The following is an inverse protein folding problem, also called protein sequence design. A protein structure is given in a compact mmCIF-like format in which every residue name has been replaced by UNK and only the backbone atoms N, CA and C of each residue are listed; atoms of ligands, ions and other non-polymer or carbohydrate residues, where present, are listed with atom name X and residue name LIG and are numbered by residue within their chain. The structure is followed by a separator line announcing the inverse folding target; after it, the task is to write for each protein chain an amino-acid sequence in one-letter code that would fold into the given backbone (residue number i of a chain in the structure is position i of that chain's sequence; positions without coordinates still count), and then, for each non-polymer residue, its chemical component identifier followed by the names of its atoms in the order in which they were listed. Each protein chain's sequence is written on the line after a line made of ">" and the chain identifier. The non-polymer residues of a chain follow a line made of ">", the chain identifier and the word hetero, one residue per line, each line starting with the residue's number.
data_IF_939304723736
#
_entry.id   IF_939304723736
#
_cell.length_a   1.000
_cell.length_b   1.000
_cell.length_c   1.000
_cell.angle_alpha   90.00
_cell.angle_beta   90.00
_cell.angle_gamma   90.00
#
_symmetry.space_group_name_H-M   'P 1'
#
loop_
_entity.id
_entity.type
_entity.pdbx_description
1 polymer ?
#
# COMPACT_ATOMS: atom_id res chain seq x y z
N UNK A 1 28.68 2.47 53.51
CA UNK A 1 28.01 1.02 52.51
C UNK A 1 26.95 1.10 52.39
N UNK A 2 25.45 2.13 52.54
CA UNK A 2 24.05 2.22 52.67
C UNK A 2 24.31 2.80 51.06
N UNK A 3 24.87 3.81 50.28
CA UNK A 3 25.08 4.12 49.33
C UNK A 3 25.46 3.23 48.09
N UNK A 4 26.03 2.39 48.36
CA UNK A 4 26.48 1.47 47.25
C UNK A 4 25.35 0.65 46.78
N UNK A 5 24.55 -0.02 48.00
CA UNK A 5 23.52 -0.67 47.59
C UNK A 5 22.38 -0.03 46.94
N UNK A 6 22.23 0.95 47.69
CA UNK A 6 21.13 1.88 46.65
C UNK A 6 21.10 2.31 45.14
N UNK A 7 22.72 2.56 45.03
CA UNK A 7 23.16 2.76 43.54
C UNK A 7 23.00 1.52 42.99
N UNK A 8 23.39 0.14 43.17
CA UNK A 8 23.43 -1.46 42.55
C UNK A 8 21.47 -1.64 42.65
N UNK A 9 20.94 -0.99 43.49
CA UNK A 9 19.26 -1.43 42.77
C UNK A 9 18.97 -0.80 41.98
N UNK A 10 19.31 0.84 41.97
CA UNK A 10 18.90 1.93 40.52
C UNK A 10 19.30 1.06 39.15
N UNK A 11 20.70 0.97 39.37
CA UNK A 11 21.21 0.02 37.94
C UNK A 11 20.73 -1.05 37.86
N UNK A 12 19.93 -1.94 38.66
CA UNK A 12 19.02 -3.07 38.59
C UNK A 12 17.29 -2.76 37.99
N UNK A 13 16.91 -2.29 38.45
CA UNK A 13 15.96 -1.14 37.87
C UNK A 13 16.02 -0.63 36.52
N UNK A 14 16.96 0.25 36.17
CA UNK A 14 17.25 0.45 34.87
C UNK A 14 17.19 -0.34 33.58
N UNK A 15 18.12 -1.51 34.19
CA UNK A 15 17.88 -2.56 33.04
C UNK A 15 16.88 -3.06 33.21
N UNK A 16 16.18 -3.64 34.09
CA UNK A 16 14.89 -4.60 33.77
C UNK A 16 14.10 -3.36 33.36
N UNK A 17 13.88 -2.21 33.19
CA UNK A 17 12.83 -0.92 32.31
C UNK A 17 13.44 -1.17 30.62
N UNK A 18 15.28 -1.14 30.83
CA UNK A 18 15.30 -1.04 29.16
C UNK A 18 15.15 -2.29 28.39
N UNK A 19 14.94 -3.65 29.58
CA UNK A 19 14.76 -5.05 28.91
C UNK A 19 13.96 -4.91 28.76
N UNK A 20 12.32 -4.72 29.78
CA UNK A 20 10.84 -4.68 29.51
C UNK A 20 10.57 -3.72 28.14
N UNK A 21 11.12 -2.53 28.13
CA UNK A 21 11.09 -1.14 26.75
C UNK A 21 11.57 -2.45 25.49
N UNK A 22 12.46 -2.91 25.62
CA UNK A 22 13.06 -3.73 24.50
C UNK A 22 12.35 -4.67 24.09
N UNK A 23 11.99 -5.41 25.25
CA UNK A 23 10.99 -6.74 24.71
C UNK A 23 9.22 -5.87 24.28
N UNK A 24 9.23 -4.89 24.57
CA UNK A 24 7.70 -4.13 24.05
C UNK A 24 7.84 -4.06 22.59
N UNK A 25 9.31 -3.28 22.30
CA UNK A 25 9.83 -2.73 21.09
C UNK A 25 9.78 -3.88 20.05
N UNK A 26 9.98 -5.18 20.27
CA UNK A 26 10.33 -6.51 19.95
C UNK A 26 8.58 -6.92 19.55
N UNK A 27 8.27 -7.18 20.77
CA UNK A 27 6.88 -7.84 20.68
C UNK A 27 5.58 -7.34 19.92
N UNK A 28 5.56 -5.54 19.65
CA UNK A 28 4.56 -4.61 19.06
C UNK A 28 5.11 -4.50 17.30
N UNK A 29 6.14 -5.05 17.54
CA UNK A 29 6.78 -4.63 16.13
C UNK A 29 6.92 -2.87 15.60
N UNK A 30 7.97 -2.40 16.21
CA UNK A 30 7.59 -0.75 16.47
C UNK A 30 7.67 -0.09 15.81
N UNK A 31 6.90 0.89 15.58
CA UNK A 31 6.60 1.81 14.14
C UNK A 31 7.87 3.16 13.97
N UNK A 32 8.95 2.28 14.28
CA UNK A 32 10.08 3.44 14.03
C UNK A 32 10.72 3.44 12.77
N UNK A 33 10.39 2.29 11.92
CA UNK A 33 10.12 1.96 10.20
C UNK A 33 9.34 2.35 9.98
N UNK A 34 8.95 2.99 8.31
CA UNK A 34 7.58 3.22 7.81
C UNK A 34 6.67 1.55 7.07
N UNK A 35 7.63 0.39 7.14
CA UNK A 35 7.30 -0.99 6.59
C UNK A 35 6.60 -1.47 7.97
N UNK A 36 7.29 -1.77 9.34
CA UNK A 36 6.72 -1.71 10.28
C UNK A 36 5.90 -1.11 10.70
N UNK A 37 5.64 0.19 10.65
CA UNK A 37 4.33 0.91 10.86
C UNK A 37 2.74 0.14 9.98
N UNK A 38 3.58 -0.30 8.65
CA UNK A 38 2.54 -0.34 7.83
C UNK A 38 1.88 -2.22 7.87
N UNK A 39 2.88 -2.78 8.39
CA UNK A 39 2.73 -4.08 8.59
C UNK A 39 1.87 -4.41 9.94
N UNK A 40 2.00 -3.94 11.14
CA UNK A 40 1.53 -3.73 12.15
C UNK A 40 -0.29 -3.04 11.84
N UNK A 41 -0.36 -2.42 10.96
CA UNK A 41 -1.45 -1.86 10.66
C UNK A 41 -2.75 -2.76 10.84
N UNK A 42 -4.01 -2.44 11.37
CA UNK A 42 -4.95 -3.63 11.78
C UNK A 42 -5.42 -4.26 10.19
N UNK A 43 -5.52 -3.66 8.89
CA UNK A 43 -5.82 -4.83 8.39
C UNK A 43 -5.19 -5.33 7.49
N UNK A 44 -3.76 -5.40 7.73
CA UNK A 44 -2.51 -6.25 7.38
C UNK A 44 -2.80 -7.66 8.14
N UNK A 45 -3.31 -7.86 9.19
CA UNK A 45 -3.43 -8.85 9.89
C UNK A 45 -3.19 -9.88 9.39
N UNK A 46 -3.01 -10.74 9.70
CA UNK A 46 -2.90 -12.29 9.51
C UNK A 46 -0.95 -12.83 9.89
N UNK A 47 -1.05 -14.85 9.49
CA UNK A 47 -0.19 -15.07 10.31
C UNK A 47 1.50 -15.15 9.49
N UNK A 48 1.31 -14.34 7.98
CA UNK A 48 2.25 -13.74 7.51
C UNK A 48 2.16 -12.86 6.18
N UNK A 49 2.12 -11.95 6.63
CA UNK A 49 1.95 -10.74 5.70
C UNK A 49 3.32 -10.51 4.89
N UNK A 50 3.08 -11.01 3.55
CA UNK A 50 4.18 -11.02 2.55
C UNK A 50 3.97 -9.91 1.53
N UNK A 51 5.28 -9.03 2.12
CA UNK A 51 5.81 -7.52 1.13
C UNK A 51 5.66 -7.80 -0.43
N UNK A 52 5.19 -7.71 -1.36
CA UNK A 52 5.07 -7.82 -2.49
C UNK A 52 5.70 -6.24 -3.56
N UNK A 53 5.14 -5.31 -3.13
CA UNK A 53 5.64 -4.16 -3.71
C UNK A 53 6.03 -3.00 -2.73
N UNK A 54 6.79 -2.00 -2.96
CA UNK A 54 6.88 -0.62 -1.60
C UNK A 54 7.20 0.06 -3.12
N UNK A 55 6.90 1.81 -2.38
CA UNK A 55 6.92 3.09 -2.88
C UNK A 55 7.13 3.85 -1.99
N UNK A 56 8.76 4.49 -2.41
CA UNK A 56 9.27 5.25 -0.84
C UNK A 56 9.22 6.47 -1.15
N UNK A 57 8.80 7.11 -0.15
CA UNK A 57 8.74 8.61 -0.46
C UNK A 57 9.40 9.59 0.33
N UNK A 58 10.30 10.60 0.50
CA UNK A 58 10.66 11.51 1.61
C UNK A 58 10.01 11.21 2.94
N UNK A 59 8.89 11.30 3.00
CA UNK A 59 7.94 11.49 4.08
C UNK A 59 7.49 9.66 4.95
N UNK A 60 7.70 8.77 3.99
CA UNK A 60 7.78 7.25 4.45
C UNK A 60 7.68 6.48 3.35
N UNK A 61 6.26 5.84 3.01
CA UNK A 61 6.51 5.06 1.68
C UNK A 61 4.62 4.90 2.12
N UNK A 62 4.39 3.52 0.71
CA UNK A 62 3.03 2.87 0.62
C UNK A 62 3.62 1.54 0.37
N UNK A 63 3.34 0.65 1.01
CA UNK A 63 3.51 -0.75 1.33
C UNK A 63 2.46 -1.37 1.04
N UNK A 64 2.75 -2.61 -0.07
CA UNK A 64 1.71 -3.44 -0.46
C UNK A 64 1.94 -4.94 -0.11
N UNK A 65 1.03 -5.70 0.64
CA UNK A 65 0.79 -6.99 1.32
C UNK A 65 0.46 -7.89 0.50
N UNK A 66 0.57 -9.34 0.23
CA UNK A 66 -0.50 -10.29 0.19
C UNK A 66 -0.83 -10.47 1.50
N UNK A 67 -2.12 -10.69 2.22
CA UNK A 67 -2.46 -11.52 2.99
C UNK A 67 -3.39 -12.49 3.11
N UNK A 68 -3.88 -12.96 4.29
CA UNK A 68 -4.80 -13.93 4.49
C UNK A 68 -5.98 -14.00 3.78
N UNK A 69 -6.56 -12.71 4.05
CA UNK A 69 -7.57 -12.14 3.93
C UNK A 69 -7.84 -11.38 2.09
N UNK A 70 -6.79 -11.12 1.77
CA UNK A 70 -6.29 -10.59 0.37
C UNK A 70 -5.20 -9.26 0.53
N UNK A 71 -5.51 -8.73 -0.96
CA UNK A 71 -4.27 -7.48 -0.78
C UNK A 71 -4.50 -6.67 0.23
N UNK A 72 -3.38 -5.81 1.04
CA UNK A 72 -3.22 -4.33 1.39
C UNK A 72 -2.36 -3.90 0.84
N UNK A 73 -2.95 -2.61 0.64
CA UNK A 73 -2.27 -1.51 0.43
C UNK A 73 -2.13 -0.29 1.74
N UNK A 74 -1.06 0.04 2.23
CA UNK A 74 -1.29 0.91 3.52
C UNK A 74 -0.06 1.94 3.18
N UNK A 75 0.04 2.84 3.06
CA UNK A 75 0.78 4.05 3.75
C UNK A 75 0.68 4.76 4.87
N UNK A 76 1.70 4.88 5.27
CA UNK A 76 2.72 5.13 6.62
C UNK A 76 3.90 6.23 6.41
N UNK A 77 3.69 6.79 7.39
CA UNK A 77 4.05 8.36 7.46
C UNK A 77 4.70 9.01 8.89
N UNK A 78 5.38 9.58 8.55
CA UNK A 78 5.58 10.69 9.95
C UNK A 78 4.48 12.11 10.00
N UNK A 79 3.70 11.95 11.42
CA UNK A 79 2.84 12.69 11.82
C UNK A 79 4.00 14.42 11.76
N UNK A 80 5.27 14.44 11.70
CA UNK A 80 6.00 15.62 12.28
C UNK A 80 7.59 14.73 11.83
N UNK A 81 8.36 15.51 10.82
CA UNK A 81 9.22 15.51 10.61
C UNK A 81 10.72 15.03 11.59
N UNK A 82 10.28 15.64 12.87
CA UNK A 82 10.87 15.04 13.97
C UNK A 82 10.52 14.12 14.76
N UNK A 83 9.11 13.45 15.00
CA UNK A 83 9.03 12.40 15.24
C UNK A 83 9.75 10.45 15.03
N UNK A 84 9.97 10.40 16.06
CA UNK A 84 10.81 8.79 15.77
C UNK A 84 9.83 7.84 15.16
N UNK A 85 8.81 7.99 15.57
CA UNK A 85 7.43 6.63 15.44
C UNK A 85 6.90 7.36 13.64
N UNK A 86 6.92 6.73 12.66
CA UNK A 86 5.81 6.27 12.12
C UNK A 86 4.67 5.73 12.24
N UNK A 87 3.14 6.80 11.67
CA UNK A 87 2.06 5.33 11.99
C UNK A 87 1.26 5.82 10.21
N UNK A 88 0.71 4.14 10.73
CA UNK A 88 -0.31 3.89 9.26
C UNK A 88 -1.66 3.62 9.22
N UNK A 89 -2.54 5.34 9.02
CA UNK A 89 -3.66 5.72 9.70
C UNK A 89 -4.33 4.97 8.40
N UNK A 90 -4.06 4.70 7.15
CA UNK A 90 -4.62 4.26 5.98
C UNK A 90 -4.17 3.26 5.25
N UNK A 91 -5.48 2.28 4.89
CA UNK A 91 -5.12 1.26 4.40
C UNK A 91 -6.27 0.30 3.02
N UNK A 92 -6.12 0.37 2.27
CA UNK A 92 -7.45 0.00 1.39
C UNK A 92 -7.09 -1.76 1.44
N UNK A 93 -8.42 -2.76 1.53
CA UNK A 93 -8.36 -3.32 1.37
C UNK A 93 -8.64 -4.41 0.09
N UNK A 94 -7.93 -5.29 -0.60
CA UNK A 94 -9.09 -5.99 -1.98
C UNK A 94 -9.04 -7.41 -1.66
N UNK A 95 -10.48 -7.34 -1.38
CA UNK A 95 -10.69 -9.12 -1.28
C UNK A 95 -10.54 -9.61 -2.88
N UNK A 96 -10.17 -10.85 -3.05
CA UNK A 96 -9.41 -11.57 -4.24
C UNK A 96 -11.04 -11.92 -4.84
N UNK A 97 -12.04 -11.14 -4.99
CA UNK A 97 -13.29 -11.49 -5.71
C UNK A 97 -13.24 -12.13 -6.62
N UNK A 98 -12.47 -11.77 -7.96
CA UNK A 98 -12.81 -12.06 -8.86
C UNK A 98 -11.87 -12.27 -9.83
N UNK A 99 -10.58 -13.74 -10.01
CA UNK A 99 -9.69 -13.84 -10.88
C UNK A 99 -10.24 -14.20 -12.34
N UNK A 100 -11.56 -14.28 -12.81
CA UNK A 100 -12.17 -14.22 -14.08
C UNK A 100 -11.00 -13.98 -15.39
N UNK A 101 -11.14 -12.55 -15.12
CA UNK A 101 -10.51 -11.69 -15.78
C UNK A 101 -9.03 -11.88 -15.78
N UNK A 102 -8.11 -11.86 -16.82
CA UNK A 102 -6.96 -11.73 -17.35
C UNK A 102 -5.69 -10.79 -16.73
N UNK A 103 -6.50 -9.91 -15.87
CA UNK A 103 -6.19 -8.41 -15.23
C UNK A 103 -6.64 -8.17 -13.70
N UNK A 104 -6.22 -8.20 -12.80
CA UNK A 104 -6.75 -7.49 -11.87
C UNK A 104 -5.91 -6.68 -11.34
N UNK A 105 -6.59 -6.03 -10.48
CA UNK A 105 -6.22 -4.49 -9.49
C UNK A 105 -5.74 -5.65 -8.07
N UNK A 106 -4.31 -5.39 -7.83
CA UNK A 106 -3.89 -5.85 -5.99
C UNK A 106 -3.11 -4.80 -5.39
N UNK A 107 -3.14 -3.44 -5.56
CA UNK A 107 -3.45 -2.52 -5.15
C UNK A 107 -3.87 -1.49 -5.37
N UNK A 108 -4.38 -0.63 -4.36
CA UNK A 108 -4.69 0.67 -4.60
C UNK A 108 -4.43 1.69 -3.02
N UNK A 109 -4.12 2.83 -3.56
CA UNK A 109 -4.20 3.84 -2.29
C UNK A 109 -4.16 5.21 -3.02
N UNK A 110 -5.27 6.22 -2.78
CA UNK A 110 -4.81 7.67 -3.49
C UNK A 110 -5.39 8.61 -2.18
N UNK A 111 -4.15 8.55 -1.08
CA UNK A 111 -4.48 9.14 0.17
C UNK A 111 -3.74 10.90 0.06
N UNK A 112 -4.56 11.30 0.53
CA UNK A 112 -4.05 13.13 0.97
C UNK A 112 -4.66 13.43 2.66
N UNK A 113 -3.10 13.65 3.22
CA UNK A 113 -3.04 13.47 4.46
C UNK A 113 -3.40 15.01 5.11
N UNK A 114 -3.83 15.90 6.21
CA UNK A 114 -3.40 16.83 6.82
C UNK A 114 -2.30 17.54 7.26
N UNK A 115 -1.25 16.70 6.60
CA UNK A 115 0.38 17.17 6.49
C UNK A 115 0.53 17.52 5.23
N UNK A 116 1.17 19.11 5.11
CA UNK A 116 1.42 19.31 4.07
C UNK A 116 2.56 18.60 2.91
N UNK A 117 2.40 18.13 2.07
CA UNK A 117 3.30 17.67 0.94
C UNK A 117 3.23 16.09 1.51
N UNK A 118 2.36 15.22 2.18
CA UNK A 118 2.12 14.09 2.58
C UNK A 118 0.79 13.27 2.00
N UNK A 119 1.23 13.07 0.44
CA UNK A 119 -0.11 12.27 -0.37
C UNK A 119 0.63 11.69 -1.43
N UNK A 120 -0.01 10.35 -1.74
CA UNK A 120 -0.06 9.62 -2.63
C UNK A 120 -0.64 8.96 -3.23
N UNK A 121 -0.66 8.76 -4.51
CA UNK A 121 -1.53 7.50 -5.63
C UNK A 121 -0.69 6.88 -5.78
N UNK A 122 -1.40 5.19 -5.38
CA UNK A 122 -0.78 4.22 -5.56
C UNK A 122 -1.57 3.30 -6.31
N UNK A 123 -1.26 2.35 -7.53
CA UNK A 123 -2.29 1.50 -7.86
C UNK A 123 -1.27 0.56 -8.47
N UNK A 124 -1.61 -0.64 -8.37
CA UNK A 124 -1.09 -1.89 -8.94
C UNK A 124 -1.82 -2.56 -9.38
N UNK A 125 -1.51 -3.66 -10.34
CA UNK A 125 -1.98 -4.36 -10.83
C UNK A 125 -1.24 -5.62 -11.50
N UNK A 126 -2.17 -7.31 -11.14
CA UNK A 126 -1.21 -8.16 -11.99
C UNK A 126 -2.27 -8.80 -13.33
N UNK A 127 -1.06 -8.78 -13.75
CA UNK A 127 -1.92 -9.42 -15.34
C UNK A 127 -1.60 -10.97 -15.95
N UNK A 128 -2.02 -11.60 -16.27
CA UNK A 128 -2.40 -13.12 -16.23
C UNK A 128 -2.60 -13.38 -18.14
N UNK A 129 -3.66 -12.43 -18.64
CA UNK A 129 -3.12 -12.00 -20.40
C UNK A 129 -2.70 -11.86 -20.81
N UNK A 130 -1.91 -12.70 -21.78
CA UNK A 130 -0.86 -12.62 -22.88
C UNK A 130 -1.24 -11.92 -24.00
N UNK A 131 -2.73 -11.20 -24.44
CA UNK A 131 -2.77 -10.46 -25.24
C UNK A 131 -2.87 -8.79 -24.96
N UNK A 132 -2.11 -8.88 -23.31
CA UNK A 132 -2.38 -6.98 -22.86
C UNK A 132 -0.70 -7.15 -22.72
N UNK A 133 -0.38 -6.12 -23.59
CA UNK A 133 1.05 -5.81 -24.20
C UNK A 133 1.80 -4.35 -22.90
N UNK A 134 0.55 -3.70 -22.32
CA UNK A 134 0.77 -2.50 -21.55
C UNK A 134 -0.19 -1.87 -21.05
N UNK A 135 -0.16 -0.92 -19.72
CA UNK A 135 -0.86 -0.72 -19.00
C UNK A 135 -1.31 0.62 -19.04
N UNK A 136 -2.08 1.45 -19.43
CA UNK A 136 -1.87 3.45 -19.43
C UNK A 136 -2.68 3.77 -18.13
N UNK A 137 -2.65 4.42 -17.17
CA UNK A 137 -3.48 5.16 -16.12
C UNK A 137 -2.96 6.48 -15.96
N UNK A 138 -3.95 7.20 -15.34
CA UNK A 138 -3.46 8.53 -14.81
C UNK A 138 -4.36 9.90 -15.32
N UNK A 139 -4.02 11.15 -14.87
CA UNK A 139 -4.87 11.90 -15.54
C UNK A 139 -3.99 12.71 -16.04
N UNK A 140 -4.69 13.45 -17.45
CA UNK A 140 -3.49 14.59 -18.44
C UNK A 140 -2.58 14.36 -18.44
N UNK A 141 -1.57 14.96 -18.36
CA UNK A 141 -0.02 14.85 -18.47
C UNK A 141 0.52 14.31 -17.58
N UNK A 142 -0.06 13.70 -16.08
CA UNK A 142 0.23 12.42 -15.38
C UNK A 142 -0.08 11.18 -15.88
N UNK A 143 -0.39 10.75 -16.85
CA UNK A 143 -0.81 9.46 -17.87
C UNK A 143 0.53 9.09 -17.83
N UNK A 144 0.89 7.96 -17.36
CA UNK A 144 1.90 6.70 -16.97
C UNK A 144 1.64 5.61 -18.32
N UNK A 145 2.05 5.08 -19.13
CA UNK A 145 2.21 4.01 -19.82
C UNK A 145 3.32 2.84 -19.03
N UNK A 146 2.75 1.85 -19.13
CA UNK A 146 3.74 1.05 -18.74
C UNK A 146 4.30 -0.44 -19.06
N UNK A 147 5.06 -1.07 -20.31
CA UNK A 147 4.50 -2.36 -20.43
C UNK A 147 4.66 -3.53 -19.31
N UNK A 148 4.01 -4.79 -19.77
CA UNK A 148 3.92 -5.69 -19.21
C UNK A 148 4.40 -6.86 -19.12
N UNK A 149 5.28 -7.13 -17.60
CA UNK A 149 6.06 -8.48 -17.65
C UNK A 149 4.59 -9.85 -16.88
N UNK A 150 4.24 -10.84 -17.63
CA UNK A 150 3.31 -11.43 -16.90
C UNK A 150 3.66 -12.32 -15.82
N UNK A 151 2.35 -12.45 -14.89
CA UNK A 151 2.70 -12.78 -13.50
C UNK A 151 3.70 -12.15 -12.68
N UNK A 152 3.88 -10.61 -12.96
CA UNK A 152 4.75 -9.70 -12.21
C UNK A 152 3.36 -8.19 -11.44
N UNK A 153 3.63 -8.01 -10.41
CA UNK A 153 3.37 -7.01 -10.19
C UNK A 153 3.42 -5.68 -10.78
N UNK A 154 2.38 -4.99 -11.57
CA UNK A 154 3.11 -3.64 -12.17
C UNK A 154 2.33 -2.47 -11.37
N UNK A 155 3.43 -1.35 -10.79
CA UNK A 155 3.01 -0.63 -10.23
C UNK A 155 2.75 0.78 -10.51
N UNK A 156 2.18 1.18 -10.61
CA UNK A 156 1.88 2.89 -10.57
C UNK A 156 1.79 4.04 -9.59
N UNK A 157 2.83 4.99 -9.57
CA UNK A 157 2.88 5.63 -8.51
C UNK A 157 2.76 7.22 -8.41
N UNK A 158 2.41 8.39 -8.22
CA UNK A 158 2.56 9.75 -7.63
C UNK A 158 2.56 10.24 -6.51
N UNK A 159 3.30 11.54 -6.62
CA UNK A 159 3.56 12.10 -5.18
C UNK A 159 2.34 13.07 -5.09
N UNK A 160 1.19 12.95 -5.02
CA UNK A 160 0.10 13.70 -5.21
C UNK A 160 -1.54 12.51 -4.85
N UNK A 161 -2.52 13.38 -4.52
CA UNK A 161 -3.63 12.56 -4.94
C UNK A 161 -4.13 12.54 -6.05
N UNK A 162 -5.02 12.50 -6.29
CA UNK A 162 -6.10 12.27 -7.95
C UNK A 162 -7.59 13.01 -6.59
N UNK A 163 -8.49 13.71 -7.21
CA UNK A 163 -9.73 14.08 -6.85
C UNK A 163 -10.48 13.13 -7.96
N UNK A 164 -11.53 12.22 -7.47
CA UNK A 164 -13.04 11.51 -7.74
C UNK A 164 -12.06 10.08 -8.34
N UNK A 165 -11.62 9.56 -8.11
CA UNK A 165 -10.79 8.32 -9.01
C UNK A 165 -10.88 8.25 -10.45
N UNK A 166 -10.62 9.26 -10.74
CA UNK A 166 -10.20 9.50 -12.28
C UNK A 166 -9.40 8.78 -13.00
N UNK A 167 -8.48 8.07 -12.41
CA UNK A 167 -7.14 7.28 -12.83
C UNK A 167 -7.74 6.77 -14.70
N UNK A 168 -8.89 6.58 -14.59
CA UNK A 168 -9.07 6.06 -15.70
C UNK A 168 -8.31 4.98 -16.54
N UNK A 169 -7.79 3.79 -15.84
CA UNK A 169 -6.96 2.86 -16.11
C UNK A 169 -7.94 2.04 -17.21
N UNK A 170 -6.63 1.86 -17.88
CA UNK A 170 -7.06 1.38 -19.48
C UNK A 170 -5.85 0.25 -20.01
N UNK A 171 -6.03 -1.08 -20.42
CA UNK A 171 -4.94 -2.43 -20.90
C UNK A 171 -5.20 -2.38 -22.22
N UNK A 172 -3.73 -2.09 -22.81
CA UNK A 172 -3.86 -1.90 -24.16
C UNK A 172 -2.93 -3.35 -24.94
N UNK A 173 -3.46 -3.26 -25.93
CA UNK A 173 -2.94 -4.47 -26.89
C UNK A 173 -1.44 -4.23 -27.70
N UNK A 174 -0.63 -4.80 -28.37
CA UNK A 174 0.49 -4.52 -28.72
C UNK A 174 0.45 -3.19 -30.13
N UNK A 175 -0.92 -3.40 -30.46
CA UNK A 175 -1.76 -2.41 -31.54
C UNK A 175 -1.97 -1.22 -31.27
N UNK A 176 -2.01 -0.97 -29.74
CA UNK A 176 -2.73 0.30 -28.91
C UNK A 176 -4.32 0.36 -28.99
N UNK A 177 -4.82 -0.82 -29.29
CA UNK A 177 -6.18 -1.04 -29.02
C UNK A 177 -6.66 -1.41 -27.44
N UNK A 178 -7.64 -0.84 -27.12
CA UNK A 178 -8.20 -1.02 -25.54
C UNK A 178 -8.70 -2.37 -25.73
N UNK A 179 -8.15 -2.78 -24.72
CA UNK A 179 -8.64 -4.63 -24.29
C UNK A 179 -9.54 -4.50 -23.17
N UNK A 180 -9.00 -3.64 -21.90
CA UNK A 180 -9.76 -3.54 -21.01
C UNK A 180 -9.92 -2.48 -20.30
N UNK A 181 -10.88 -1.97 -19.52
CA UNK A 181 -11.14 -0.50 -18.84
C UNK A 181 -11.52 -1.24 -17.81
N UNK A 182 -11.09 -0.33 -16.57
CA UNK A 182 -10.56 -0.11 -15.36
C UNK A 182 -12.05 1.10 -14.84
N UNK A 183 -13.55 0.11 -14.86
CA UNK A 183 -14.84 0.95 -14.20
C UNK A 183 -15.62 0.32 -13.55
N UNK A 184 -16.82 1.26 -13.39
CA UNK A 184 -17.76 0.60 -12.72
C UNK A 184 -18.77 -0.09 -13.81
N UNK A 185 -19.50 -1.24 -13.72
CA UNK A 185 -20.57 -1.67 -14.20
C UNK A 185 -21.39 -0.88 -14.90
N UNK A 186 -21.67 0.14 -14.62
CA UNK A 186 -23.13 1.22 -14.92
C UNK A 186 -22.65 2.49 -14.17
N UNK A 187 -22.83 3.79 -15.34
CA UNK A 187 -22.40 4.47 -14.61
C UNK A 187 -23.34 5.57 -13.78
N UNK A 188 -22.43 5.48 -13.27
CA UNK A 188 -23.48 6.91 -11.72
C UNK A 188 -23.66 6.02 -10.61
N UNK A 189 -23.42 4.56 -10.59
CA UNK A 189 -23.41 3.68 -9.14
C UNK A 189 -22.58 3.47 -9.03
N UNK A 190 -22.20 3.86 -7.41
CA UNK A 190 -21.14 3.35 -7.15
C UNK A 190 -20.70 2.31 -6.15
N UNK A 191 -21.19 1.04 -6.63
CA UNK A 191 -20.63 -0.21 -5.43
C UNK A 191 -19.50 -0.55 -5.39
N UNK A 192 -18.82 -0.46 -4.85
CA UNK A 192 -17.28 -0.92 -4.62
C UNK A 192 -17.21 -2.06 -4.91
N UNK A 193 -18.06 -3.58 -5.34
CA UNK A 193 -17.70 -4.64 -5.71
C UNK A 193 -18.13 -4.19 -7.41
N UNK A 194 -18.49 -3.20 -7.67
CA UNK A 194 -18.42 -3.42 -9.56
C UNK A 194 -17.65 -2.48 -10.12
N UNK A 195 -16.47 -2.11 -8.85
CA UNK A 195 -15.02 -1.44 -9.62
C UNK A 195 -14.48 -2.53 -10.25
N UNK A 196 -14.24 -2.92 -11.29
CA UNK A 196 -12.80 -3.48 -11.67
C UNK A 196 -12.58 -3.38 -13.47
N UNK A 197 -11.81 -4.46 -13.76
CA UNK A 197 -11.83 -4.34 -15.15
C UNK A 197 -12.86 -4.95 -15.89
N UNK A 198 -13.43 -4.48 -17.07
CA UNK A 198 -14.59 -4.95 -18.13
C UNK A 198 -13.55 -5.27 -19.02
N UNK A 199 -13.89 -5.86 -20.13
CA UNK A 199 -13.41 -6.25 -21.69
C UNK A 199 -13.94 -5.50 -22.36
N UNK A 200 -13.29 -4.78 -23.41
CA UNK A 200 -14.34 -4.11 -24.33
C UNK A 200 -14.58 -5.16 -25.44
N UNK A 201 -14.54 -5.86 -25.35
CA UNK A 201 -15.12 -7.07 -26.62
C UNK A 201 -16.15 -7.36 -25.91
N UNK A 202 -17.16 -6.80 -26.25
CA UNK A 202 -18.87 -6.85 -26.51
C UNK A 202 -18.93 -7.11 -27.81
#
# INVERSE_FOLDING_TARGET
>A
MKYKKSVIILLAVLLFMAVKAYQLFELDGARFSAIQAARVHFAVKGKNPQLFAKVDYPWGGVFLFHTDNGNRTVMAYKEKPSSWFYYARWATTFNQVQDQDGIKTIGWINGNTNIPGVQACVFAVEVSDPNIDSIEIGVGTDRINKKIIIGQPLVFSWSKAFIGAVLNPVALSKDGRVLYEYRYKVANVTNSDDLRWYSTKD
#
